data_IF_737342405346
#
_entry.id   IF_737342405346
#
_cell.length_a   1.000
_cell.length_b   1.000
_cell.length_c   1.000
_cell.angle_alpha   90.00
_cell.angle_beta   90.00
_cell.angle_gamma   90.00
#
_symmetry.space_group_name_H-M   'P 1'
#
loop_
_entity.id
_entity.type
_entity.pdbx_description
1 polymer ?
#
# COMPACT_ATOMS: atom_id res chain seq x y z
N UNK A 1 16.58 15.68 4.60
CA UNK A 1 15.04 15.62 4.28
C UNK A 1 15.47 15.94 2.87
N UNK A 2 14.99 14.55 2.17
CA UNK A 2 13.98 13.47 1.88
C UNK A 2 14.02 12.30 1.69
N UNK A 3 14.17 11.18 2.62
CA UNK A 3 14.26 10.06 2.01
C UNK A 3 13.25 9.23 1.38
N UNK A 4 11.74 9.77 2.08
CA UNK A 4 10.42 9.45 1.52
C UNK A 4 10.54 10.07 -0.03
N UNK A 5 10.89 10.93 -1.21
CA UNK A 5 10.56 11.22 -1.72
C UNK A 5 11.87 10.43 -2.93
N UNK A 6 12.71 10.17 -2.50
CA UNK A 6 13.50 8.88 -3.75
C UNK A 6 12.37 7.88 -3.89
N UNK A 7 11.91 7.42 -2.63
CA UNK A 7 11.52 5.57 -2.51
C UNK A 7 10.52 5.81 -3.50
N UNK A 8 9.47 6.69 -2.96
CA UNK A 8 8.12 6.75 -4.07
C UNK A 8 8.37 6.62 -5.29
N UNK A 9 9.34 7.94 -6.01
CA UNK A 9 10.24 7.69 -7.77
C UNK A 9 10.59 6.06 -7.92
N UNK A 10 11.07 5.48 -6.93
CA UNK A 10 11.39 4.13 -7.16
C UNK A 10 10.09 3.12 -7.00
N UNK A 11 9.26 3.15 -6.06
CA UNK A 11 7.98 2.63 -6.39
C UNK A 11 7.01 2.69 -7.69
N UNK A 12 7.06 3.91 -8.57
CA UNK A 12 6.69 4.69 -9.93
C UNK A 12 7.27 3.75 -10.87
N UNK A 13 8.15 3.57 -10.71
CA UNK A 13 9.10 2.93 -11.53
C UNK A 13 9.22 1.34 -11.81
N UNK A 14 9.47 0.81 -10.72
CA UNK A 14 8.70 -0.48 -10.56
C UNK A 14 7.50 -0.86 -10.95
N UNK A 15 6.34 -0.11 -10.83
CA UNK A 15 5.01 -0.10 -10.91
C UNK A 15 5.04 -0.03 -12.88
N UNK A 16 5.44 1.07 -13.29
CA UNK A 16 5.44 1.57 -14.95
C UNK A 16 6.05 0.33 -15.54
N UNK A 17 7.21 -0.50 -15.04
CA UNK A 17 7.54 -1.65 -15.74
C UNK A 17 6.92 -2.46 -15.88
N UNK A 18 6.43 -2.82 -14.79
CA UNK A 18 5.30 -4.13 -14.54
C UNK A 18 4.26 -3.98 -15.07
N UNK A 19 3.64 -2.68 -15.15
CA UNK A 19 2.43 -2.44 -15.27
C UNK A 19 2.41 -2.50 -17.50
N UNK A 20 3.72 -1.73 -18.01
CA UNK A 20 3.44 -2.13 -19.29
C UNK A 20 3.76 -3.47 -19.71
N UNK A 21 4.16 -4.13 -19.12
CA UNK A 21 4.75 -5.77 -19.20
C UNK A 21 3.46 -6.12 -18.81
N UNK A 22 2.37 -5.95 -18.70
CA UNK A 22 1.50 -6.82 -17.60
C UNK A 22 0.23 -6.32 -18.15
N UNK A 23 0.16 -5.00 -18.46
CA UNK A 23 -1.33 -4.28 -19.09
C UNK A 23 -1.47 -3.83 -20.51
N UNK A 24 -0.28 -3.78 -21.03
CA UNK A 24 0.10 -2.81 -21.84
C UNK A 24 -0.26 -1.33 -22.02
N UNK A 25 -0.29 -0.67 -23.08
CA UNK A 25 -0.77 1.10 -22.84
C UNK A 25 -1.94 0.96 -23.27
N UNK A 26 -2.82 0.33 -23.43
CA UNK A 26 -4.17 0.46 -24.39
C UNK A 26 -5.15 0.41 -23.35
N UNK A 27 -5.43 -0.09 -22.92
CA UNK A 27 -6.30 -0.44 -21.85
C UNK A 27 -6.73 0.69 -20.54
N UNK A 28 -4.63 0.56 -20.00
CA UNK A 28 -4.83 2.19 -18.82
C UNK A 28 -5.60 1.54 -17.53
N UNK A 29 -6.33 0.60 -17.97
CA UNK A 29 -6.90 -0.23 -16.50
C UNK A 29 -6.61 -1.72 -16.48
N UNK A 30 -6.62 -2.53 -14.75
CA UNK A 30 -6.12 -3.88 -14.95
C UNK A 30 -6.93 -4.35 -14.08
N UNK A 31 -7.49 -5.83 -13.86
CA UNK A 31 -8.54 -6.48 -13.06
C UNK A 31 -8.12 -7.06 -12.13
N UNK A 32 -8.93 -7.51 -11.45
CA UNK A 32 -8.53 -8.34 -9.98
C UNK A 32 -7.42 -9.37 -10.18
N UNK A 33 -6.83 -9.86 -11.13
CA UNK A 33 -5.97 -11.41 -11.65
C UNK A 33 -4.79 -10.03 -12.01
N UNK A 34 -5.07 -9.39 -13.14
CA UNK A 34 -3.67 -8.09 -13.18
C UNK A 34 -2.91 -7.41 -11.92
N UNK A 35 -3.70 -7.09 -11.22
CA UNK A 35 -3.49 -6.16 -10.05
C UNK A 35 -2.67 -6.68 -9.35
N UNK A 36 -2.91 -8.30 -8.95
CA UNK A 36 -2.66 -8.79 -7.59
C UNK A 36 -1.23 -9.21 -8.38
N UNK A 37 -0.95 -9.46 -9.67
CA UNK A 37 0.28 -9.84 -10.03
C UNK A 37 1.15 -8.75 -10.57
N UNK A 38 0.78 -7.43 -10.51
CA UNK A 38 1.28 -6.10 -10.49
C UNK A 38 1.58 -5.67 -9.66
N UNK A 39 0.68 -6.00 -8.51
CA UNK A 39 1.52 -5.37 -7.16
C UNK A 39 3.00 -6.43 -6.61
N UNK A 40 2.49 -7.60 -6.95
CA UNK A 40 3.70 -8.63 -6.28
C UNK A 40 4.82 -8.09 -7.12
N UNK A 41 4.50 -8.27 -8.30
CA UNK A 41 6.07 -8.15 -8.88
C UNK A 41 6.67 -7.15 -8.58
N UNK A 42 6.05 -6.02 -8.54
CA UNK A 42 6.35 -3.83 -8.12
C UNK A 42 7.17 -4.28 -6.94
N UNK A 43 6.67 -5.14 -5.94
CA UNK A 43 6.88 -5.28 -4.35
C UNK A 43 8.05 -5.77 -4.38
N UNK A 44 8.19 -7.14 -5.49
CA UNK A 44 9.57 -7.81 -5.34
C UNK A 44 11.25 -7.31 -6.44
N UNK A 45 10.31 -6.62 -7.01
CA UNK A 45 11.76 -5.29 -7.64
C UNK A 45 11.78 -4.31 -6.84
N UNK A 46 11.36 -3.99 -5.31
CA UNK A 46 11.44 -3.16 -4.09
C UNK A 46 12.21 -4.12 -3.16
N UNK A 47 12.21 -5.18 -3.42
CA UNK A 47 12.82 -5.95 -2.25
C UNK A 47 11.32 -6.18 -1.04
N UNK A 48 10.86 -5.87 -1.07
CA UNK A 48 9.32 -5.81 -0.27
C UNK A 48 8.45 -7.30 -0.05
N UNK A 49 8.44 -7.69 1.24
CA UNK A 49 7.61 -8.41 0.97
C UNK A 49 6.22 -8.22 0.44
N UNK A 50 5.49 -9.36 -0.49
CA UNK A 50 4.29 -9.18 -0.53
C UNK A 50 3.41 -9.22 0.14
N UNK A 51 2.53 -9.28 0.47
CA UNK A 51 1.22 -9.40 1.17
C UNK A 51 0.49 -10.70 0.80
N UNK A 52 -0.57 -11.12 1.21
CA UNK A 52 -0.86 -12.72 0.91
C UNK A 52 -2.34 -12.23 0.00
N UNK A 53 -2.93 -12.91 -0.11
CA UNK A 53 -4.05 -13.15 -1.21
C UNK A 53 -4.86 -12.47 -0.49
N UNK A 54 -5.54 -12.38 0.11
CA UNK A 54 -6.96 -11.94 1.15
C UNK A 54 -6.53 -10.32 1.03
N UNK A 55 -5.34 -9.92 1.35
CA UNK A 55 -5.32 -8.29 0.95
C UNK A 55 -5.04 -8.01 -0.23
N UNK A 56 -4.95 -8.73 -1.27
CA UNK A 56 -5.01 -8.24 -2.63
C UNK A 56 -6.30 -8.08 -2.95
N UNK A 57 -7.21 -8.38 -2.41
CA UNK A 57 -8.95 -9.01 -2.49
C UNK A 57 -9.20 -7.54 -2.10
N UNK A 58 -9.23 -7.27 -0.76
CA UNK A 58 -9.82 -6.19 0.25
C UNK A 58 -9.00 -4.99 -0.56
N UNK A 59 -8.24 -4.74 -0.58
CA UNK A 59 -7.26 -3.42 -1.04
C UNK A 59 -8.37 -3.29 -2.79
N UNK A 60 -8.35 -4.45 -3.57
CA UNK A 60 -9.02 -4.10 -4.79
C UNK A 60 -9.68 -3.45 -4.64
N UNK A 61 -11.10 -4.10 -3.35
CA UNK A 61 -12.59 -3.43 -3.42
C UNK A 61 -12.60 -2.65 -2.48
N UNK A 62 -11.65 -2.22 -2.24
CA UNK A 62 -11.22 -0.87 -1.48
C UNK A 62 -11.46 0.17 -2.24
N UNK A 63 -10.84 -0.11 -3.81
CA UNK A 63 -10.76 0.90 -4.62
C UNK A 63 -11.58 1.50 -5.73
N UNK A 64 -12.14 0.00 -5.74
CA UNK A 64 -13.47 -0.63 -6.88
C UNK A 64 -14.40 0.13 -6.47
N UNK A 65 -14.17 1.15 -6.56
CA UNK A 65 -15.87 2.00 -5.70
C UNK A 65 -17.14 1.68 -6.98
N UNK A 66 -16.92 1.62 -7.82
CA UNK A 66 -17.61 1.41 -8.60
C UNK A 66 -18.32 0.11 -9.00
N UNK A 67 -16.98 -0.75 -8.73
CA UNK A 67 -17.72 -2.56 -8.49
C UNK A 67 -17.64 -2.91 -10.06
N UNK A 68 -16.51 -1.88 -11.11
CA UNK A 68 -16.88 -2.72 -12.47
C UNK A 68 -15.63 -3.58 -12.77
N UNK A 69 -15.06 -4.26 -11.96
CA UNK A 69 -14.06 -5.33 -11.45
C UNK A 69 -12.88 -4.56 -12.67
N UNK A 70 -12.57 -3.54 -12.45
CA UNK A 70 -11.48 -2.90 -12.86
C UNK A 70 -10.54 -1.65 -12.13
N UNK A 71 -9.41 -1.19 -11.93
CA UNK A 71 -8.57 -0.70 -11.27
C UNK A 71 -7.72 0.28 -12.04
N UNK A 72 -7.45 0.94 -11.91
CA UNK A 72 -6.97 2.58 -13.03
C UNK A 72 -5.04 2.57 -12.63
N UNK A 73 -4.56 2.62 -13.18
CA UNK A 73 -3.31 2.36 -13.35
C UNK A 73 -2.57 3.81 -11.96
N UNK A 74 -3.24 4.83 -11.76
CA UNK A 74 -3.21 5.55 -10.34
C UNK A 74 -3.34 5.10 -9.42
N UNK A 75 -4.65 4.65 -9.31
CA UNK A 75 -5.15 3.78 -8.01
C UNK A 75 -4.39 2.35 -7.60
N UNK A 76 -3.73 1.87 -8.63
CA UNK A 76 -2.87 0.93 -8.09
C UNK A 76 -1.02 1.55 -7.48
N UNK A 77 -0.99 2.68 -8.19
CA UNK A 77 0.35 3.13 -7.67
C UNK A 77 0.02 3.75 -6.30
N UNK A 78 -1.06 4.23 -5.24
CA UNK A 78 -1.33 4.85 -4.63
C UNK A 78 -1.65 3.52 -3.88
N UNK A 79 -2.31 2.29 -3.72
CA UNK A 79 -2.03 1.63 -2.86
C UNK A 79 -0.86 0.54 -2.84
N UNK A 80 0.59 0.84 -3.86
CA UNK A 80 1.73 0.44 -3.96
C UNK A 80 2.51 1.66 -2.87
N UNK A 81 2.37 2.63 -2.94
CA UNK A 81 2.77 3.44 -2.39
C UNK A 81 2.57 3.28 -0.73
N UNK A 82 1.24 3.08 0.01
CA UNK A 82 0.43 3.12 1.19
C UNK A 82 1.05 1.78 1.43
N UNK A 83 1.39 1.08 0.80
CA UNK A 83 1.83 -0.51 1.40
C UNK A 83 3.45 -0.35 1.75
N UNK A 84 4.25 0.40 0.68
CA UNK A 84 5.26 0.27 0.40
C UNK A 84 5.74 1.00 2.00
N UNK A 85 5.09 2.78 2.00
CA UNK A 85 5.26 3.51 3.54
C UNK A 85 4.74 2.42 4.49
N UNK A 86 4.11 2.08 4.51
CA UNK A 86 3.94 1.34 5.84
C UNK A 86 4.53 0.37 6.29
N UNK A 87 4.59 -0.56 5.90
CA UNK A 87 5.79 -1.38 5.32
C UNK A 87 7.20 -1.00 6.14
N UNK A 88 8.10 0.31 5.72
CA UNK A 88 8.84 0.84 6.10
C UNK A 88 8.60 1.40 7.46
N UNK A 89 7.48 1.64 7.78
CA UNK A 89 7.02 2.42 9.21
C UNK A 89 7.40 1.27 10.63
N UNK A 90 6.66 0.16 9.65
CA UNK A 90 6.59 -1.09 10.76
C UNK A 90 8.05 -1.49 11.19
N UNK A 91 8.70 -2.00 9.57
CA UNK A 91 10.54 -2.23 9.90
C UNK A 91 11.62 -0.95 10.53
N UNK A 92 10.99 0.02 10.69
CA UNK A 92 12.23 1.54 11.12
C UNK A 92 11.61 1.14 12.66
N UNK A 93 10.41 0.81 13.01
CA UNK A 93 9.85 0.95 14.33
C UNK A 93 10.16 -0.17 15.64
N UNK A 94 10.66 -1.26 14.64
CA UNK A 94 11.27 -2.33 15.33
C UNK A 94 12.48 -2.45 15.25
N UNK A 95 13.90 -1.49 15.45
CA UNK A 95 14.62 -1.43 15.44
C UNK A 95 14.79 -0.22 16.86
N UNK A 96 13.66 0.62 16.95
CA UNK A 96 13.77 1.95 18.24
C UNK A 96 12.65 1.18 19.53
N UNK A 97 12.58 0.13 19.83
CA UNK A 97 11.76 -0.38 20.16
C UNK A 97 12.30 -1.08 21.33
N UNK A 98 13.38 -1.11 21.54
CA UNK A 98 14.21 -2.01 23.40
C UNK A 98 15.01 -0.47 24.28
N UNK A 99 13.35 -0.45 24.61
CA UNK A 99 13.94 1.03 25.80
C UNK A 99 12.46 1.73 26.57
N UNK A 100 11.98 1.35 27.33
CA UNK A 100 11.47 1.79 28.68
C UNK A 100 9.81 1.85 28.20
N UNK A 101 9.10 1.43 29.36
CA UNK A 101 8.92 1.63 30.45
C UNK A 101 6.91 1.35 30.45
N UNK A 102 6.78 0.71 31.67
CA UNK A 102 5.02 0.09 31.83
C UNK A 102 3.98 0.81 32.11
N UNK A 103 2.86 0.72 32.47
CA UNK A 103 1.55 1.98 31.80
C UNK A 103 1.33 2.61 32.78
N UNK A 104 0.48 3.72 32.94
CA UNK A 104 -0.61 4.60 33.75
C UNK A 104 -1.90 5.17 32.67
N UNK A 105 -2.79 4.57 33.08
CA UNK A 105 -4.23 4.72 33.41
C UNK A 105 -4.45 5.81 33.07
N UNK A 106 -5.74 6.99 32.60
CA UNK A 106 -6.66 7.21 32.89
C UNK A 106 -7.61 7.82 31.41
N UNK A 107 -9.13 7.78 31.49
CA UNK A 107 -9.97 8.21 30.91
C UNK A 107 -9.86 9.66 30.14
N UNK A 108 -10.61 9.88 29.31
CA UNK A 108 -11.56 10.77 29.06
C UNK A 108 -11.72 10.68 27.66
N UNK A 109 -13.45 10.90 27.43
CA UNK A 109 -14.18 11.45 26.05
C UNK A 109 -13.91 12.73 25.24
N UNK A 110 -13.83 12.41 24.02
CA UNK A 110 -14.81 13.85 23.06
C UNK A 110 -14.14 13.39 21.96
N UNK A 111 -14.85 13.46 20.57
CA UNK A 111 -14.81 14.36 19.69
C UNK A 111 -14.46 14.45 18.48
N UNK A 112 -14.78 13.82 17.63
CA UNK A 112 -14.62 14.49 15.96
C UNK A 112 -13.44 13.98 14.77
N UNK A 113 -14.61 13.45 13.85
CA UNK A 113 -14.40 13.18 12.91
C UNK A 113 -12.99 13.42 11.88
N UNK A 114 -11.92 12.45 11.36
CA UNK A 114 -11.79 12.54 9.82
C UNK A 114 -12.23 10.78 9.45
N UNK A 115 -12.73 10.77 8.33
CA UNK A 115 -13.22 9.81 7.57
C UNK A 115 -11.69 9.37 6.76
N UNK A 116 -10.22 9.47 7.49
CA UNK A 116 -9.47 8.74 6.91
C UNK A 116 -9.63 7.26 6.64
N UNK A 117 -9.52 6.70 5.61
CA UNK A 117 -9.86 5.40 5.25
C UNK A 117 -8.00 4.82 5.97
N UNK A 118 -8.27 4.29 6.82
CA UNK A 118 -7.37 3.93 7.83
C UNK A 118 -6.60 2.38 7.35
N UNK A 119 -6.23 2.18 6.05
CA UNK A 119 -5.33 0.97 5.85
C UNK A 119 -4.06 0.30 6.81
N UNK A 120 -4.40 0.99 8.49
CA UNK A 120 -3.72 0.14 9.35
C UNK A 120 -4.47 -1.25 9.84
N UNK A 121 -5.21 -1.06 9.49
CA UNK A 121 -6.26 -2.53 9.94
C UNK A 121 -6.01 -3.66 9.24
N UNK A 122 -4.78 -3.57 8.47
CA UNK A 122 -4.82 -5.03 7.44
C UNK A 122 -3.27 -5.75 7.48
N UNK A 123 -1.84 -4.73 7.81
CA UNK A 123 -1.27 -4.65 7.95
C UNK A 123 -0.83 -5.79 9.67
#
# INVERSE_FOLDING_TARGET
MPKLARENEDVEDALRLVWTKRVGDSTGQANQQQFSTILSDALKKLSIAPPNAEWYTAAFQNFDLDKDGWISKSDVADICVQYVNAYLKLNTKTSSSVGSSKPKSKHNVDGGGTDGKSFSKWL
#
